data_IF_163060836857
#
_entry.id   IF_163060836857
#
_cell.length_a   1.000
_cell.length_b   1.000
_cell.length_c   1.000
_cell.angle_alpha   90.00
_cell.angle_beta   90.00
_cell.angle_gamma   90.00
#
_symmetry.space_group_name_H-M   'P 1'
#
loop_
_entity.id
_entity.type
_entity.pdbx_description
1 polymer ?
#
# COMPACT_ATOMS: atom_id res chain seq x y z
N UNK A 1 -22.51 -1.58 -1.46
CA UNK A 1 -21.08 -1.18 -0.73
C UNK A 1 -19.78 -1.70 -2.07
N UNK A 2 -20.04 -2.99 -1.79
CA UNK A 2 -18.55 -3.42 -2.36
C UNK A 2 -18.82 -3.11 -4.06
N UNK A 3 -19.69 -3.14 -4.85
CA UNK A 3 -19.95 -2.37 -6.35
C UNK A 3 -19.16 -1.52 -6.24
N UNK A 4 -19.41 -0.29 -5.11
CA UNK A 4 -19.01 0.91 -5.31
C UNK A 4 -17.59 0.88 -5.45
N UNK A 5 -16.80 0.81 -4.16
CA UNK A 5 -15.39 0.20 -4.08
C UNK A 5 -15.03 -0.06 -5.17
N UNK A 6 -15.40 -1.60 -6.05
CA UNK A 6 -14.69 -1.67 -7.33
C UNK A 6 -14.72 -0.73 -8.34
N UNK A 7 -16.04 -0.06 -8.44
CA UNK A 7 -15.71 0.99 -9.44
C UNK A 7 -14.97 2.50 -9.37
N UNK A 8 -15.16 2.66 -7.56
CA UNK A 8 -13.63 3.86 -7.56
C UNK A 8 -12.34 3.11 -7.41
N UNK A 9 -12.41 1.87 -7.58
CA UNK A 9 -10.72 1.44 -7.73
C UNK A 9 -10.69 1.34 -9.02
N UNK A 10 -11.84 0.79 -9.95
CA UNK A 10 -11.60 0.95 -11.51
C UNK A 10 -11.28 1.82 -11.79
N UNK A 11 -12.29 3.28 -11.38
CA UNK A 11 -11.64 4.27 -11.86
C UNK A 11 -10.16 5.49 -11.55
N UNK A 12 -9.48 4.57 -10.40
CA UNK A 12 -8.68 5.35 -9.54
C UNK A 12 -7.56 4.61 -10.33
N UNK A 13 -7.72 3.14 -10.73
CA UNK A 13 -6.33 2.36 -11.72
C UNK A 13 -6.38 2.65 -12.97
N UNK A 14 -7.31 3.69 -13.48
CA UNK A 14 -6.69 4.62 -14.53
C UNK A 14 -6.22 5.59 -14.35
N UNK A 15 -5.80 6.46 -13.38
CA UNK A 15 -5.19 7.79 -12.97
C UNK A 15 -3.49 6.85 -12.67
N UNK A 16 -3.94 5.68 -11.87
CA UNK A 16 -2.90 5.42 -10.82
C UNK A 16 -2.74 3.71 -11.75
N UNK A 17 -1.99 3.09 -12.29
CA UNK A 17 -2.63 2.05 -12.84
C UNK A 17 -1.75 1.11 -11.79
N UNK A 18 -1.34 1.15 -10.33
CA UNK A 18 -0.28 0.50 -9.70
C UNK A 18 -1.81 -0.01 -8.69
N UNK A 19 -2.79 0.81 -8.31
CA UNK A 19 -4.31 0.45 -8.05
C UNK A 19 -4.42 -1.09 -8.00
N UNK A 20 -4.20 -0.85 -9.76
CA UNK A 20 -4.78 -2.40 -10.40
C UNK A 20 -3.77 -3.79 -9.13
N UNK A 21 -3.26 -3.97 -9.30
CA UNK A 21 -1.78 -4.97 -8.66
C UNK A 21 -2.45 -4.80 -7.11
N UNK A 22 -3.17 -3.54 -6.58
CA UNK A 22 -3.52 -3.87 -5.30
C UNK A 22 -4.95 -4.24 -5.51
N UNK A 23 -5.61 -4.20 -6.18
CA UNK A 23 -7.16 -4.58 -6.35
C UNK A 23 -6.87 -6.44 -6.44
N UNK A 24 -5.89 -6.73 -6.88
CA UNK A 24 -5.29 -8.16 -7.00
C UNK A 24 -5.19 -8.63 -5.26
N UNK A 25 -4.59 -7.83 -4.11
CA UNK A 25 -4.76 -7.85 -2.71
C UNK A 25 -5.62 -8.09 -2.36
N UNK A 26 -6.76 -7.32 -2.44
CA UNK A 26 -8.00 -7.05 -2.19
C UNK A 26 -8.89 -8.13 -2.27
N UNK A 27 -8.39 -9.41 -3.89
CA UNK A 27 -9.37 -10.03 -3.91
C UNK A 27 -8.72 -11.05 -3.24
N UNK A 28 -7.54 -11.65 -2.85
CA UNK A 28 -6.94 -12.67 -2.15
C UNK A 28 -7.64 -12.65 -0.47
N UNK A 29 -7.88 -11.03 0.18
CA UNK A 29 -8.13 -10.98 1.27
C UNK A 29 -9.38 -11.00 1.50
N UNK A 30 -10.19 -11.05 0.43
CA UNK A 30 -11.95 -11.42 0.71
C UNK A 30 -12.07 -12.68 0.39
N UNK A 31 -11.00 -13.60 -0.36
CA UNK A 31 -11.44 -15.07 -0.35
C UNK A 31 -10.48 -15.53 0.90
N UNK A 32 -9.37 -14.90 1.98
CA UNK A 32 -9.17 -15.26 3.62
C UNK A 32 -10.57 -14.94 3.94
N UNK A 33 -11.29 -14.16 4.10
CA UNK A 33 -12.45 -13.82 5.36
C UNK A 33 -13.46 -14.40 4.27
N UNK A 34 -13.59 -15.23 3.72
CA UNK A 34 -14.61 -16.51 3.16
C UNK A 34 -15.68 -15.49 2.71
N UNK A 35 -15.78 -14.41 2.44
CA UNK A 35 -16.66 -13.36 1.83
C UNK A 35 -16.94 -13.27 0.74
N UNK A 36 -15.57 -13.91 -0.73
CA UNK A 36 -15.71 -14.14 -1.51
C UNK A 36 -16.74 -15.13 -2.35
N UNK A 37 -17.72 -14.52 -2.46
CA UNK A 37 -18.78 -15.00 -3.57
C UNK A 37 -18.97 -15.21 -4.86
N UNK A 38 -19.31 -16.29 -5.96
CA UNK A 38 -19.22 -15.92 -6.64
C UNK A 38 -20.10 -14.84 -7.74
N UNK A 39 -21.06 -14.76 -6.85
CA UNK A 39 -21.67 -13.66 -7.45
C UNK A 39 -21.21 -12.06 -6.74
N UNK A 40 -20.24 -12.18 -5.71
CA UNK A 40 -19.71 -11.14 -5.07
C UNK A 40 -18.34 -10.61 -6.25
N UNK A 41 -17.61 -11.86 -6.58
CA UNK A 41 -16.56 -12.11 -7.62
C UNK A 41 -16.80 -11.62 -8.98
N UNK A 42 -18.17 -11.91 -9.47
CA UNK A 42 -18.34 -11.30 -10.79
C UNK A 42 -18.82 -9.85 -10.93
N UNK A 43 -19.87 -9.10 -9.62
CA UNK A 43 -20.06 -7.95 -9.20
C UNK A 43 -18.92 -7.27 -9.48
N UNK A 44 -17.64 -7.58 -8.58
CA UNK A 44 -16.37 -6.96 -8.39
C UNK A 44 -15.79 -6.79 -9.92
N UNK A 45 -15.53 -8.14 -10.60
CA UNK A 45 -14.25 -7.88 -12.18
C UNK A 45 -15.70 -6.61 -13.13
N UNK A 46 -17.01 -6.62 -12.89
CA UNK A 46 -17.57 -6.18 -13.74
C UNK A 46 -17.59 -4.34 -13.45
N UNK A 47 -17.52 -3.70 -11.79
CA UNK A 47 -17.61 -2.74 -11.07
C UNK A 47 -15.94 -1.89 -11.67
N UNK A 48 -14.95 -3.60 -11.87
CA UNK A 48 -13.38 -2.90 -12.04
C UNK A 48 -13.70 -2.61 -13.75
N UNK A 49 -13.66 -3.29 -14.42
CA UNK A 49 -13.94 -3.31 -16.21
C UNK A 49 -14.94 -2.04 -16.63
N UNK A 50 -15.73 -1.23 -15.59
CA UNK A 50 -16.65 -0.67 -16.25
C UNK A 50 -15.80 0.64 -16.95
N UNK A 51 -15.23 1.34 -15.58
CA UNK A 51 -13.97 2.64 -16.16
C UNK A 51 -13.23 2.22 -17.56
N UNK A 52 -12.81 1.46 -17.81
CA UNK A 52 -11.62 0.85 -18.72
C UNK A 52 -12.58 0.79 -20.20
N UNK A 53 -14.19 -0.15 -20.09
CA UNK A 53 -14.64 0.08 -21.04
C UNK A 53 -15.28 1.88 -21.63
N UNK A 54 -15.49 2.52 -20.32
CA UNK A 54 -15.57 3.99 -20.69
C UNK A 54 -14.45 4.36 -21.43
N UNK A 55 -13.64 4.43 -21.04
CA UNK A 55 -12.19 4.77 -21.27
C UNK A 55 -11.82 4.14 -23.12
N UNK A 56 -11.63 2.84 -23.36
CA UNK A 56 -12.04 2.07 -24.61
C UNK A 56 -13.28 2.92 -25.41
N UNK A 57 -14.55 3.29 -25.12
CA UNK A 57 -15.29 3.72 -25.82
C UNK A 57 -14.87 5.09 -26.34
N UNK A 58 -14.29 5.98 -25.65
CA UNK A 58 -13.79 7.23 -25.44
C UNK A 58 -12.57 7.26 -26.28
N UNK A 59 -11.74 6.38 -26.17
CA UNK A 59 -10.33 6.62 -27.55
C UNK A 59 -10.07 6.26 -28.77
N UNK A 60 -11.54 5.04 -28.42
CA UNK A 60 -12.47 4.98 -30.25
C UNK A 60 -12.83 5.71 -30.80
N UNK A 61 -13.99 6.37 -30.13
CA UNK A 61 -14.57 7.83 -30.63
C UNK A 61 -14.06 8.71 -31.21
N UNK A 62 -12.70 9.22 -30.51
CA UNK A 62 -11.50 10.26 -30.60
C UNK A 62 -10.73 9.64 -31.42
N UNK A 63 -10.37 8.20 -31.73
CA UNK A 63 -9.74 8.00 -32.48
C UNK A 63 -7.91 7.93 -32.05
N UNK A 64 -8.04 8.09 -30.60
CA UNK A 64 -6.75 7.55 -29.51
C UNK A 64 -6.66 7.07 -29.33
N UNK A 65 -6.03 5.84 -29.96
CA UNK A 65 -6.02 4.35 -29.00
C UNK A 65 -5.09 4.43 -28.04
N UNK A 66 -4.28 4.98 -27.50
CA UNK A 66 -2.86 4.98 -26.94
C UNK A 66 -3.42 5.41 -25.67
N UNK A 67 -4.79 6.34 -25.51
CA UNK A 67 -5.12 7.13 -24.28
C UNK A 67 -5.20 5.11 -23.41
N UNK A 68 -5.81 4.43 -24.28
CA UNK A 68 -6.76 3.37 -23.48
C UNK A 68 -5.51 2.33 -23.46
N UNK A 69 -4.19 2.49 -24.01
CA UNK A 69 -3.03 1.39 -23.50
C UNK A 69 -2.22 2.22 -22.69
N UNK A 70 -2.47 3.16 -22.52
CA UNK A 70 -1.31 4.08 -21.37
C UNK A 70 -1.47 3.41 -19.86
N UNK A 71 -2.05 3.18 -19.51
CA UNK A 71 -2.39 2.32 -18.06
C UNK A 71 -1.76 0.85 -18.61
N UNK A 72 -1.71 0.34 -19.10
CA UNK A 72 -1.06 -1.25 -19.63
C UNK A 72 -0.01 -1.04 -19.54
N UNK A 73 0.55 0.35 -20.20
CA UNK A 73 2.20 0.37 -20.75
C UNK A 73 2.74 0.64 -19.41
N UNK A 74 2.07 1.76 -18.56
CA UNK A 74 2.85 1.69 -17.03
C UNK A 74 3.16 1.13 -16.26
N UNK A 75 1.90 -0.14 -16.50
CA UNK A 75 1.79 -1.24 -14.84
C UNK A 75 2.96 -1.97 -15.86
N UNK A 76 3.29 -2.28 -17.02
CA UNK A 76 4.10 -3.15 -17.72
C UNK A 76 5.42 -2.90 -17.71
N UNK A 77 5.86 -1.63 -17.26
CA UNK A 77 7.36 -0.82 -17.14
C UNK A 77 8.13 -1.41 -16.04
N UNK A 78 8.35 -2.05 -16.08
CA UNK A 78 8.92 -2.76 -15.22
C UNK A 78 10.59 -2.32 -15.44
N UNK A 79 11.19 -0.93 -14.99
CA UNK A 79 12.26 -0.39 -15.36
C UNK A 79 13.33 -1.17 -14.74
N UNK A 80 14.66 -0.90 -14.42
CA UNK A 80 15.43 -1.57 -13.36
C UNK A 80 14.93 -1.93 -12.30
N UNK A 81 14.55 -3.35 -12.17
CA UNK A 81 13.79 -3.85 -10.64
C UNK A 81 15.56 -3.60 -9.57
N UNK A 82 14.62 -2.85 -8.62
CA UNK A 82 16.10 -3.33 -7.64
C UNK A 82 16.67 -1.56 -7.65
N UNK A 83 17.02 -1.21 -8.50
CA UNK A 83 17.31 0.05 -8.45
C UNK A 83 17.46 0.89 -7.76
N UNK A 84 17.98 1.40 -6.54
CA UNK A 84 17.68 1.76 -5.59
C UNK A 84 18.30 3.43 -5.55
N UNK A 85 18.89 3.31 -6.91
CA UNK A 85 19.91 4.85 -7.18
C UNK A 85 18.91 5.89 -7.61
N UNK A 86 17.58 5.47 -8.47
CA UNK A 86 16.85 6.09 -8.65
C UNK A 86 15.88 7.13 -7.76
N UNK A 87 16.06 6.14 -6.34
CA UNK A 87 15.64 6.84 -5.18
C UNK A 87 16.10 8.19 -4.66
N UNK A 88 15.12 8.99 -4.17
CA UNK A 88 16.19 10.11 -3.53
C UNK A 88 16.76 9.58 -1.82
N UNK A 89 17.85 9.74 -1.87
CA UNK A 89 18.00 9.96 -0.20
C UNK A 89 17.40 9.66 1.06
N UNK A 90 16.54 10.97 0.62
CA UNK A 90 15.48 10.96 1.54
C UNK A 90 14.53 10.52 1.60
N UNK A 91 13.96 9.61 0.28
CA UNK A 91 12.68 8.65 0.18
C UNK A 91 13.50 7.19 0.68
N UNK A 92 14.75 6.81 0.37
CA UNK A 92 15.22 5.50 1.24
C UNK A 92 15.60 5.90 2.48
N UNK A 93 16.05 7.09 3.09
CA UNK A 93 16.08 6.98 4.95
C UNK A 93 14.60 6.89 5.13
N UNK A 94 13.50 7.44 4.59
CA UNK A 94 12.18 7.08 5.13
C UNK A 94 11.86 5.69 4.95
N UNK A 95 12.01 5.21 3.62
CA UNK A 95 11.74 3.62 3.47
C UNK A 95 12.53 2.64 4.87
N UNK A 96 13.31 3.10 4.96
CA UNK A 96 14.78 2.38 6.09
C UNK A 96 13.75 2.46 7.10
N UNK A 97 13.81 3.67 7.66
CA UNK A 97 12.74 3.60 8.62
C UNK A 97 11.87 3.24 8.97
N UNK A 98 10.76 3.43 7.77
CA UNK A 98 9.26 3.07 7.82
C UNK A 98 9.49 0.93 8.26
N UNK A 99 10.80 0.48 7.33
CA UNK A 99 10.72 -1.13 7.57
C UNK A 99 10.93 -1.65 8.62
N UNK A 100 12.00 -0.78 9.06
CA UNK A 100 12.40 -0.93 10.68
C UNK A 100 11.35 -0.95 11.57
N UNK A 101 10.70 -0.38 11.58
CA UNK A 101 9.27 -0.14 12.54
C UNK A 101 8.60 -1.12 11.53
N UNK A 102 7.88 -1.49 10.64
CA UNK A 102 7.42 -2.46 10.21
C UNK A 102 7.95 -3.75 10.96
N UNK A 103 8.89 -4.27 10.81
CA UNK A 103 9.04 -5.47 11.41
C UNK A 103 8.80 -5.84 12.43
N UNK A 104 9.09 -4.62 13.66
CA UNK A 104 9.34 -4.52 14.99
C UNK A 104 7.58 -4.64 15.26
N UNK A 105 6.54 -3.55 14.73
CA UNK A 105 5.16 -4.34 14.62
C UNK A 105 4.47 -5.07 14.69
N UNK A 106 4.69 -5.82 13.11
CA UNK A 106 4.46 -6.55 12.46
C UNK A 106 4.55 -7.95 13.99
N UNK A 107 6.44 -8.27 14.16
CA UNK A 107 6.60 -9.92 14.92
C UNK A 107 5.84 -9.14 16.01
N UNK A 108 5.26 -8.13 16.24
CA UNK A 108 4.54 -7.87 17.99
C UNK A 108 3.14 -8.49 17.39
N UNK A 109 2.72 -7.86 16.93
CA UNK A 109 1.52 -8.26 16.20
C UNK A 109 1.01 -9.73 15.59
N UNK A 110 1.83 -10.23 15.56
CA UNK A 110 1.82 -12.10 15.12
C UNK A 110 1.83 -12.61 16.79
N UNK A 111 2.73 -12.30 17.31
CA UNK A 111 3.41 -12.46 18.62
C UNK A 111 2.09 -12.78 19.70
N UNK A 112 1.53 -11.19 20.09
CA UNK A 112 0.11 -10.91 20.84
C UNK A 112 -0.76 -11.50 20.13
N UNK A 113 -1.51 -11.40 19.17
CA UNK A 113 -2.20 -11.66 18.53
C UNK A 113 -3.28 -12.58 18.98
N UNK A 114 -2.65 -13.07 19.63
CA UNK A 114 -3.84 -14.58 20.86
C UNK A 114 -4.58 -13.90 21.52
N UNK A 115 -4.38 -12.18 22.21
CA UNK A 115 -4.96 -11.27 22.85
C UNK A 115 -6.08 -10.77 22.39
N UNK A 116 -5.73 -10.60 21.41
CA UNK A 116 -6.60 -9.77 20.01
C UNK A 116 -8.07 -10.30 19.91
N UNK A 117 -9.14 -9.63 20.08
CA UNK A 117 -10.57 -9.73 18.99
C UNK A 117 -9.93 -10.29 18.01
N UNK A 118 -10.95 -11.89 17.44
CA UNK A 118 -10.62 -12.24 16.24
C UNK A 118 -10.65 -10.74 14.76
N UNK A 119 -11.89 -10.13 15.33
CA UNK A 119 -12.18 -8.98 13.85
C UNK A 119 -10.79 -8.35 14.15
N UNK A 120 -10.38 -7.84 14.70
CA UNK A 120 -8.93 -6.89 15.58
C UNK A 120 -7.77 -7.64 14.73
N UNK A 121 -7.36 -8.84 15.10
CA UNK A 121 -6.70 -9.64 14.26
C UNK A 121 -6.56 -10.09 13.10
N UNK A 122 -7.64 -9.96 12.41
CA UNK A 122 -7.93 -10.24 10.85
C UNK A 122 -7.64 -9.01 10.26
N UNK A 123 -7.91 -7.43 10.75
CA UNK A 123 -7.59 -6.65 10.24
C UNK A 123 -6.23 -5.93 10.22
N UNK A 124 -5.30 -6.15 11.13
CA UNK A 124 -4.03 -6.60 11.48
C UNK A 124 -3.11 -7.10 10.58
N UNK A 125 -3.58 -8.16 10.39
CA UNK A 125 -3.00 -9.44 9.38
C UNK A 125 -3.31 -8.98 7.77
N UNK A 126 -4.63 -7.94 7.36
CA UNK A 126 -4.63 -7.34 6.77
C UNK A 126 -3.36 -6.30 6.12
N UNK A 127 -3.53 -5.15 7.18
CA UNK A 127 -2.56 -4.43 7.43
C UNK A 127 -1.27 -4.73 7.06
N UNK A 128 -0.74 -5.90 7.32
CA UNK A 128 0.71 -6.48 7.45
C UNK A 128 1.14 -7.00 5.70
N UNK A 129 -0.06 -7.60 5.17
CA UNK A 129 0.00 -8.48 4.14
C UNK A 129 -0.12 -6.91 3.31
N UNK A 130 -0.72 -5.92 3.39
CA UNK A 130 -0.64 -4.97 2.42
C UNK A 130 0.49 -3.90 2.93
N UNK A 131 0.92 -3.52 3.75
CA UNK A 131 2.48 -3.02 4.15
C UNK A 131 3.31 -3.72 3.44
N UNK A 132 3.47 -5.10 3.72
CA UNK A 132 4.46 -6.20 3.13
C UNK A 132 4.40 -6.20 1.08
N UNK A 133 3.42 -5.85 0.85
CA UNK A 133 2.67 -5.50 -0.36
C UNK A 133 3.20 -4.44 -1.12
N UNK A 134 2.93 -3.40 -0.56
CA UNK A 134 3.66 -2.27 -0.86
C UNK A 134 5.48 -1.63 -0.84
N UNK A 135 5.72 -2.55 0.45
CA UNK A 135 7.03 -2.48 0.39
C UNK A 135 7.72 -3.40 -1.21
N UNK A 136 7.35 -4.40 -0.93
CA UNK A 136 7.19 -5.27 -2.38
C UNK A 136 7.35 -4.45 -3.97
N UNK A 137 6.12 -3.88 -4.08
CA UNK A 137 5.63 -2.94 -5.40
C UNK A 137 6.98 -1.89 -5.16
N UNK A 138 7.19 -1.06 -4.13
CA UNK A 138 8.20 -0.22 -4.07
C UNK A 138 9.64 -0.95 -4.88
N UNK A 139 9.94 -1.76 -4.56
CA UNK A 139 11.13 -2.66 -4.71
C UNK A 139 11.45 -3.12 -6.24
N UNK A 140 9.91 -3.09 -6.46
CA UNK A 140 10.07 -3.75 -8.06
C UNK A 140 9.78 -2.54 -9.34
N UNK A 141 9.33 -1.65 -8.76
CA UNK A 141 8.94 -0.03 -9.39
C UNK A 141 9.51 1.05 -8.22
N UNK A 142 10.20 1.48 -8.55
CA UNK A 142 10.94 2.38 -7.41
C UNK A 142 10.77 4.28 -8.09
N UNK A 143 10.26 4.21 -9.26
CA UNK A 143 9.66 5.16 -10.13
C UNK A 143 8.47 5.72 -9.87
N UNK A 144 7.69 4.77 -8.68
CA UNK A 144 6.75 4.75 -8.59
C UNK A 144 6.63 5.07 -6.68
N UNK A 145 7.68 5.19 -6.40
CA UNK A 145 7.68 5.09 -4.79
C UNK A 145 7.14 6.24 -4.15
N UNK A 146 7.16 7.70 -4.71
CA UNK A 146 6.40 8.76 -4.02
C UNK A 146 5.38 8.52 -4.19
N UNK A 147 4.65 8.36 -5.11
CA UNK A 147 3.13 7.69 -4.88
C UNK A 147 2.95 6.92 -4.46
N UNK A 148 3.48 5.71 -3.73
CA UNK A 148 3.12 4.48 -3.37
C UNK A 148 3.43 5.13 -1.63
N UNK A 149 4.21 6.09 -1.39
CA UNK A 149 5.19 6.21 0.02
C UNK A 149 3.74 7.15 0.85
N UNK A 150 2.78 7.46 0.48
CA UNK A 150 1.87 8.09 1.86
C UNK A 150 0.45 6.80 1.94
N UNK A 151 0.50 5.72 0.83
CA UNK A 151 -0.44 4.88 1.15
C UNK A 151 0.60 3.85 2.15
N UNK A 152 1.65 3.35 2.45
CA UNK A 152 2.43 3.02 2.81
C UNK A 152 2.50 3.50 4.59
N UNK A 153 2.59 4.62 4.59
CA UNK A 153 2.91 5.44 5.83
C UNK A 153 1.24 5.40 6.43
N UNK A 154 0.61 5.34 6.03
CA UNK A 154 -0.81 5.79 6.38
C UNK A 154 -1.08 4.09 6.92
N UNK A 155 -0.57 3.04 5.82
CA UNK A 155 -0.75 1.55 6.81
C UNK A 155 -0.03 0.84 7.81
N UNK A 156 1.41 1.72 7.90
CA UNK A 156 2.60 1.22 8.47
C UNK A 156 2.42 1.83 10.45
N UNK A 157 1.52 3.12 9.92
CA UNK A 157 1.40 3.97 11.59
C UNK A 157 0.56 3.29 12.05
N UNK A 158 -0.65 2.80 11.70
CA UNK A 158 -1.75 1.78 12.19
C UNK A 158 -1.36 0.79 12.91
N UNK A 159 -0.14 0.01 12.16
CA UNK A 159 0.28 -1.07 12.45
C UNK A 159 1.43 -0.38 14.02
N UNK A 160 1.95 0.55 14.05
CA UNK A 160 2.84 1.32 14.83
C UNK A 160 2.39 1.61 16.14
N UNK A 161 0.74 2.35 15.78
CA UNK A 161 -0.24 2.77 16.64
C UNK A 161 -1.18 1.64 17.79
N UNK A 162 -0.82 0.65 17.09
CA UNK A 162 -1.41 -0.22 17.64
C UNK A 162 -0.55 -1.37 18.71
N UNK A 163 0.79 -1.71 18.48
CA UNK A 163 1.65 -1.35 19.19
C UNK A 163 1.88 -1.23 20.24
N UNK A 164 1.97 0.13 20.28
CA UNK A 164 2.65 1.09 21.20
C UNK A 164 1.24 1.02 22.13
N UNK A 165 -0.08 0.69 21.46
CA UNK A 165 -1.48 0.90 22.56
C UNK A 165 -1.21 -0.30 23.58
N UNK A 166 -1.08 -1.20 23.00
CA UNK A 166 -1.04 -3.11 23.74
C UNK A 166 0.58 -3.53 24.81
N UNK A 167 1.54 -2.33 24.17
CA UNK A 167 2.46 -2.50 24.82
C UNK A 167 2.93 -1.84 25.70
N UNK A 168 2.43 -2.25 27.28
CA UNK A 168 3.01 -1.45 28.49
C UNK A 168 4.17 -1.40 29.05
N UNK A 169 4.89 -1.80 28.45
CA UNK A 169 6.52 -2.00 29.06
C UNK A 169 7.62 -1.01 29.01
N UNK A 170 8.63 -1.17 30.18
CA UNK A 170 9.49 -0.11 30.01
C UNK A 170 10.79 -0.16 28.61
N UNK A 171 10.70 -1.27 28.27
CA UNK A 171 11.11 -1.56 27.00
C UNK A 171 10.36 -0.36 25.43
N UNK A 172 9.17 -0.32 25.90
CA UNK A 172 8.46 0.08 24.68
C UNK A 172 8.01 1.23 24.65
N UNK A 173 8.14 1.74 26.25
CA UNK A 173 8.94 3.35 26.17
C UNK A 173 10.39 3.76 25.49
N UNK A 174 11.00 3.06 26.02
CA UNK A 174 12.13 3.43 25.72
C UNK A 174 12.12 3.55 23.60
N UNK A 175 11.80 2.24 23.32
CA UNK A 175 11.57 2.31 22.10
C UNK A 175 10.52 3.50 21.27
N UNK A 176 9.64 3.78 21.87
CA UNK A 176 8.92 5.10 21.34
C UNK A 176 9.62 6.49 21.28
N UNK A 177 10.56 6.74 22.32
CA UNK A 177 11.15 7.80 22.38
C UNK A 177 12.10 7.70 21.54
N UNK A 178 12.84 6.53 21.31
CA UNK A 178 13.81 5.92 19.96
C UNK A 178 13.07 6.71 18.62
N UNK A 179 12.28 5.71 18.86
CA UNK A 179 11.39 6.40 17.14
C UNK A 179 10.84 7.50 16.91
N UNK A 180 10.56 8.35 17.90
CA UNK A 180 9.95 10.04 17.87
C UNK A 180 11.30 10.83 17.67
N UNK A 181 12.44 10.42 17.88
CA UNK A 181 13.97 10.70 18.01
C UNK A 181 14.23 10.89 16.13
N UNK A 182 13.85 8.85 16.06
CA UNK A 182 14.18 8.64 14.76
C UNK A 182 13.32 10.16 13.48
N UNK A 183 12.15 10.11 13.87
CA UNK A 183 11.01 10.56 13.10
C UNK A 183 11.61 12.48 12.61
N UNK A 184 12.14 12.96 14.07
CA UNK A 184 11.89 14.25 13.89
C UNK A 184 14.01 14.98 13.21
N UNK A 185 14.75 13.73 13.45
CA UNK A 185 15.57 13.80 12.78
C UNK A 185 15.50 13.26 10.83
N UNK A 186 14.63 12.32 10.93
CA UNK A 186 14.29 12.04 9.40
C UNK A 186 13.55 13.44 8.96
N UNK A 187 12.27 14.16 9.59
CA UNK A 187 12.61 15.92 9.28
C UNK A 187 13.43 16.62 9.03
N UNK A 188 14.09 16.87 10.57
CA UNK A 188 15.17 17.66 10.14
C UNK A 188 16.09 17.14 8.98
N UNK A 189 16.86 16.08 8.57
CA UNK A 189 17.03 15.49 7.25
C UNK A 189 16.64 16.02 6.08
N UNK A 190 15.26 15.85 6.00
CA UNK A 190 14.50 16.41 4.92
C UNK A 190 14.52 17.96 4.56
N UNK A 191 14.62 18.57 5.73
CA UNK A 191 14.37 20.30 5.70
C UNK A 191 15.83 20.82 5.46
N UNK A 192 16.99 20.15 5.67
CA UNK A 192 17.95 21.20 6.17
C UNK A 192 18.78 20.85 4.68
N UNK A 193 17.61 20.00 3.09
CA UNK A 193 17.98 20.24 1.90
C UNK A 193 17.72 21.36 1.14
N UNK A 194 16.37 21.84 1.79
CA UNK A 194 15.79 23.45 0.79
C UNK A 194 16.57 24.39 1.73
N UNK A 195 17.80 24.50 2.42
CA UNK A 195 18.84 25.59 2.27
C UNK A 195 20.08 25.22 2.31
#
# INVERSE_FOLDING_TARGET
>A
RQRQMCIETGAGSILFPQLTILSVLWLLEAYRFQSLTPRSFCGALLGWMLPYWMLFGHAFFYNEMELFYRPFNQLLAFGEVFNLQILQPWELAILGYLLVMFIVSAVHCIAAGFEDKIRTRAYLQFLIDLTLFLFLLIALQPIYCSALLPLLIISNSILIGHFFVLTNSKSSNVFFIISLVGLILLFAFNNGRFC
#
